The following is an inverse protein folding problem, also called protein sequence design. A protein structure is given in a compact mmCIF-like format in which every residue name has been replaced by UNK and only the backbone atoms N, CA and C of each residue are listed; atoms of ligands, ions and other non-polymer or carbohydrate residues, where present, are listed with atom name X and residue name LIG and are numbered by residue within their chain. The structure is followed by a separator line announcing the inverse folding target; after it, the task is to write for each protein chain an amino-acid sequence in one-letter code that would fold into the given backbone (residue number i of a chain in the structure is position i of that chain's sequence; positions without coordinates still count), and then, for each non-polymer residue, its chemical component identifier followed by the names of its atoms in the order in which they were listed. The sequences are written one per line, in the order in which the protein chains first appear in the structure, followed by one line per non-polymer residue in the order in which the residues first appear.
data_IF_011967632884
#
_entry.id   IF_011967632884
#
_cell.length_a   1.000
_cell.length_b   1.000
_cell.length_c   1.000
_cell.angle_alpha   90.00
_cell.angle_beta   90.00
_cell.angle_gamma   90.00
#
_symmetry.space_group_name_H-M   'P 1'
#
loop_
_entity.id
_entity.type
_entity.pdbx_description
1 polymer ?
#
# COMPACT_ATOMS: atom_id res chain seq x y z
N UNK A 1 19.29 -14.23 -39.25
CA UNK A 1 19.06 -13.11 -39.94
C UNK A 1 18.39 -12.39 -38.99
N UNK A 2 19.10 -11.08 -38.72
CA UNK A 2 18.96 -10.27 -37.86
C UNK A 2 17.22 -9.53 -37.94
N UNK A 3 16.72 -9.40 -36.74
CA UNK A 3 15.41 -8.05 -36.55
C UNK A 3 15.60 -7.64 -35.69
N UNK A 4 15.96 -6.46 -35.78
CA UNK A 4 16.42 -5.44 -34.53
C UNK A 4 14.96 -5.37 -34.98
N UNK A 5 14.01 -5.33 -33.91
CA UNK A 5 12.53 -4.30 -33.03
C UNK A 5 13.20 -3.18 -32.74
N UNK A 6 13.04 -1.66 -32.93
CA UNK A 6 12.98 -1.08 -32.26
C UNK A 6 11.80 -0.55 -31.61
N UNK A 7 12.49 -0.95 -30.11
CA UNK A 7 11.37 -0.50 -29.06
C UNK A 7 11.28 1.53 -29.16
N UNK A 8 10.27 1.89 -29.33
CA UNK A 8 10.11 3.21 -29.41
C UNK A 8 9.65 3.64 -27.39
N UNK A 9 10.36 3.88 -27.30
CA UNK A 9 10.03 3.84 -25.56
C UNK A 9 9.00 5.54 -25.59
N UNK A 10 7.90 5.11 -25.30
CA UNK A 10 6.88 6.43 -24.83
C UNK A 10 6.98 6.39 -23.55
N UNK A 11 7.74 7.38 -22.96
CA UNK A 11 7.52 8.13 -21.70
C UNK A 11 6.17 8.65 -21.50
N UNK A 12 4.72 7.85 -21.19
CA UNK A 12 3.73 8.47 -20.64
C UNK A 12 4.32 8.63 -19.03
N UNK A 13 3.69 9.41 -18.91
CA UNK A 13 4.06 10.24 -17.24
C UNK A 13 2.59 8.88 -16.88
N UNK A 14 2.96 8.40 -16.39
CA UNK A 14 1.66 7.76 -15.15
C UNK A 14 1.56 8.34 -13.80
N UNK A 15 0.64 8.68 -13.16
CA UNK A 15 -0.19 9.06 -11.88
C UNK A 15 -0.79 8.19 -10.82
N UNK A 16 -0.53 8.35 -9.86
CA UNK A 16 -1.40 7.23 -8.95
C UNK A 16 -1.95 7.93 -7.70
N UNK A 17 -3.06 7.31 -7.34
CA UNK A 17 -3.82 7.69 -6.11
C UNK A 17 -4.11 6.43 -4.85
N UNK A 18 -3.33 7.07 -4.10
CA UNK A 18 -3.64 6.85 -2.83
C UNK A 18 -5.38 7.04 -2.55
N UNK A 19 -5.79 6.16 -1.87
CA UNK A 19 -7.74 6.67 -1.54
C UNK A 19 -7.15 7.63 -0.40
N UNK A 20 -7.42 8.89 -1.21
CA UNK A 20 -7.14 10.11 0.08
C UNK A 20 -9.03 9.88 0.01
N UNK A 21 -9.63 9.24 1.26
CA UNK A 21 -10.84 9.84 1.78
C UNK A 21 -11.01 11.64 1.75
N UNK A 22 -12.31 12.21 1.59
CA UNK A 22 -11.44 13.31 1.74
C UNK A 22 -11.99 13.41 3.10
N UNK A 23 -10.88 14.44 3.86
CA UNK A 23 -10.72 14.89 5.19
C UNK A 23 -11.74 15.78 4.84
N UNK A 24 -13.00 16.37 4.78
CA UNK A 24 -13.88 17.24 5.54
C UNK A 24 -13.32 17.58 6.77
N UNK A 25 -12.94 19.00 5.55
CA UNK A 25 -12.78 20.50 6.25
C UNK A 25 -14.28 20.57 7.43
N UNK A 26 -13.98 20.52 8.65
CA UNK A 26 -14.66 21.03 9.52
C UNK A 26 -15.44 22.74 9.28
N UNK A 27 -16.34 23.03 8.81
CA UNK A 27 -17.07 24.32 8.61
C UNK A 27 -17.34 24.69 9.69
N UNK A 28 -16.54 25.14 10.73
CA UNK A 28 -17.09 26.13 11.93
C UNK A 28 -17.64 27.22 11.55
N UNK A 29 -18.51 27.53 11.38
CA UNK A 29 -19.50 28.67 11.15
C UNK A 29 -19.36 29.80 12.22
N UNK A 30 -17.74 30.26 12.02
CA UNK A 30 -17.48 31.19 13.06
C UNK A 30 -16.70 32.33 11.94
N UNK A 31 -17.44 33.51 11.61
CA UNK A 31 -17.09 34.44 11.25
C UNK A 31 -15.39 34.80 11.55
N UNK A 32 -14.58 34.14 10.84
CA UNK A 32 -12.77 34.62 11.11
C UNK A 32 -12.69 35.43 9.98
N UNK A 33 -11.67 36.46 10.50
CA UNK A 33 -11.58 37.49 9.58
C UNK A 33 -10.55 36.85 8.48
N UNK A 34 -10.53 37.07 7.51
CA UNK A 34 -9.77 36.51 6.17
C UNK A 34 -8.32 36.30 6.42
N UNK A 35 -8.37 34.76 6.41
CA UNK A 35 -6.84 34.30 6.32
C UNK A 35 -5.86 35.33 5.86
N UNK A 36 -4.71 35.88 6.31
CA UNK A 36 -3.57 36.36 6.24
C UNK A 36 -2.86 35.43 5.15
N UNK A 37 -2.63 35.99 4.20
CA UNK A 37 -2.47 34.96 2.84
C UNK A 37 -0.96 33.44 3.74
N UNK A 38 -1.84 32.60 3.38
CA UNK A 38 -1.18 31.23 3.99
C UNK A 38 0.01 31.05 3.23
N UNK A 39 0.85 30.94 4.05
CA UNK A 39 2.63 31.21 3.97
C UNK A 39 2.64 30.20 3.24
N UNK A 40 2.98 29.53 1.88
CA UNK A 40 3.11 28.90 1.16
C UNK A 40 4.16 27.53 1.72
N UNK A 41 3.77 26.46 2.26
CA UNK A 41 4.92 25.82 3.51
C UNK A 41 5.57 24.86 2.63
N UNK A 42 6.54 24.33 2.79
CA UNK A 42 7.40 23.37 1.65
C UNK A 42 7.88 22.71 2.83
N UNK A 43 7.71 21.92 2.90
CA UNK A 43 8.82 20.35 3.38
C UNK A 43 10.00 19.70 2.76
N UNK A 44 11.19 19.74 2.84
CA UNK A 44 12.23 19.00 2.32
C UNK A 44 13.39 18.62 3.42
N UNK A 45 12.87 17.07 3.01
CA UNK A 45 14.05 16.03 4.29
C UNK A 45 14.63 14.96 2.96
N UNK A 46 15.96 14.30 3.52
CA UNK A 46 16.68 13.46 2.92
C UNK A 46 16.79 12.70 4.47
N UNK A 47 16.19 11.24 4.58
CA UNK A 47 16.04 10.42 5.84
C UNK A 47 17.38 9.37 4.98
N UNK A 48 18.47 9.31 5.95
CA UNK A 48 19.32 8.16 5.90
C UNK A 48 19.31 7.62 6.80
N UNK A 49 19.40 6.11 6.47
CA UNK A 49 19.05 5.12 7.74
C UNK A 49 20.32 3.89 7.28
N UNK A 50 20.64 3.09 8.63
CA UNK A 50 21.83 2.10 8.47
C UNK A 50 21.25 1.26 9.33
N UNK A 51 21.32 -0.46 9.30
CA UNK A 51 20.78 -1.21 10.21
C UNK A 51 22.00 -2.61 9.95
N UNK A 52 21.97 -2.90 11.07
CA UNK A 52 22.69 -4.24 11.13
C UNK A 52 21.47 -5.02 12.13
N UNK A 53 21.60 -6.67 11.64
CA UNK A 53 20.43 -7.51 12.51
C UNK A 53 20.37 -8.80 11.91
N UNK A 54 19.86 -10.07 12.45
CA UNK A 54 19.83 -11.64 12.51
C UNK A 54 18.38 -11.72 11.65
N UNK A 55 18.02 -12.65 10.87
CA UNK A 55 17.04 -13.22 10.30
C UNK A 55 17.54 -15.09 10.31
N UNK A 56 16.34 -15.52 10.94
CA UNK A 56 16.43 -16.86 10.72
C UNK A 56 16.47 -17.61 9.53
N UNK A 57 15.18 -17.20 8.85
CA UNK A 57 14.69 -17.52 7.60
C UNK A 57 14.46 -16.49 6.66
N UNK A 58 15.48 -15.34 6.11
CA UNK A 58 15.29 -14.73 5.56
C UNK A 58 13.98 -14.64 4.13
N UNK A 59 14.40 -15.65 3.61
CA UNK A 59 13.54 -15.83 2.11
C UNK A 59 12.16 -16.63 2.35
N UNK A 60 11.94 -17.36 4.11
CA UNK A 60 10.82 -18.17 3.88
C UNK A 60 11.21 -19.37 3.08
N UNK A 61 12.06 -20.21 3.03
CA UNK A 61 12.46 -21.04 2.43
C UNK A 61 11.96 -22.77 3.15
N UNK A 62 11.64 -23.61 2.13
CA UNK A 62 11.06 -24.89 3.12
C UNK A 62 12.08 -25.46 3.68
N UNK A 63 12.60 -25.82 2.80
CA UNK A 63 14.13 -26.46 2.69
C UNK A 63 15.61 -25.61 3.00
N UNK A 64 17.01 -25.99 3.27
CA UNK A 64 18.04 -25.48 3.69
C UNK A 64 17.70 -24.00 3.74
N UNK A 65 16.97 -23.60 5.17
CA UNK A 65 16.64 -22.21 5.84
C UNK A 65 18.08 -22.16 6.64
N UNK A 66 18.89 -21.68 6.07
CA UNK A 66 19.88 -20.70 6.97
C UNK A 66 19.70 -19.25 7.77
N UNK A 67 19.86 -19.10 9.19
CA UNK A 67 20.11 -18.30 9.43
C UNK A 67 20.64 -17.22 8.61
N UNK A 68 20.86 -15.87 8.75
CA UNK A 68 21.77 -14.93 8.30
C UNK A 68 21.79 -13.34 8.82
N UNK A 69 23.00 -13.00 9.46
CA UNK A 69 22.84 -11.48 10.00
C UNK A 69 22.99 -10.49 8.53
N UNK A 70 22.79 -9.58 8.54
CA UNK A 70 22.00 -8.61 7.87
C UNK A 70 22.60 -7.52 7.68
N UNK A 71 23.23 -6.61 7.00
CA UNK A 71 23.21 -5.08 6.77
C UNK A 71 22.40 -4.44 5.78
N UNK A 72 21.71 -3.46 6.16
CA UNK A 72 20.82 -2.76 5.45
C UNK A 72 21.22 -0.93 5.50
N UNK A 73 20.93 -0.27 3.96
CA UNK A 73 20.77 1.09 4.16
C UNK A 73 20.18 1.53 3.43
N UNK A 74 19.02 2.53 3.70
CA UNK A 74 18.08 2.91 2.88
C UNK A 74 18.37 4.39 2.47
N UNK A 75 18.05 5.05 1.86
CA UNK A 75 17.51 6.38 1.75
C UNK A 75 16.36 7.04 1.41
N UNK A 76 15.85 7.72 1.97
CA UNK A 76 14.40 8.33 1.94
C UNK A 76 14.45 9.87 1.50
N UNK A 77 13.82 10.49 0.30
CA UNK A 77 13.32 11.58 0.39
C UNK A 77 12.02 11.85 0.08
N UNK A 78 11.59 13.29 0.62
CA UNK A 78 10.70 13.73 0.46
C UNK A 78 10.75 15.46 0.24
N UNK A 79 9.58 15.67 -0.60
CA UNK A 79 9.90 17.04 -0.98
C UNK A 79 7.94 17.45 -0.87
N UNK A 80 7.26 18.03 -0.69
CA UNK A 80 5.85 18.58 -0.31
C UNK A 80 5.68 20.07 0.03
N UNK A 81 4.66 20.24 -0.86
CA UNK A 81 4.61 21.98 -0.78
C UNK A 81 3.01 21.97 -1.07
N UNK A 82 2.43 22.90 -0.25
CA UNK A 82 1.03 23.50 -0.18
C UNK A 82 1.09 24.88 -0.17
N UNK A 83 -0.54 25.09 -1.09
CA UNK A 83 -0.96 26.64 -1.21
C UNK A 83 -2.17 26.79 -1.00
N UNK A 84 -2.50 27.99 -0.99
CA UNK A 84 -4.27 27.49 -0.96
C UNK A 84 -5.40 26.46 -1.17
N UNK A 85 -4.72 26.22 -2.69
CA UNK A 85 -5.99 25.06 -3.38
C UNK A 85 -5.22 24.68 -3.97
N UNK A 86 -4.00 24.47 -3.35
CA UNK A 86 -3.17 23.09 -4.19
C UNK A 86 -2.70 22.45 -2.88
N UNK A 87 -1.94 21.04 -2.72
CA UNK A 87 -0.80 20.41 -2.26
C UNK A 87 -0.20 19.38 -3.32
N UNK A 88 1.25 19.26 -3.26
CA UNK A 88 1.53 18.59 -4.01
C UNK A 88 2.79 17.47 -3.46
N UNK A 89 3.36 16.54 -3.36
CA UNK A 89 4.48 16.03 -2.37
C UNK A 89 4.73 15.02 -4.03
N UNK A 90 6.33 14.71 -3.96
CA UNK A 90 6.95 13.94 -4.41
C UNK A 90 7.95 12.97 -2.98
N UNK A 91 8.01 11.53 -3.45
CA UNK A 91 8.89 11.11 -2.22
C UNK A 91 9.53 10.32 -3.02
N UNK A 92 10.75 9.71 -2.93
CA UNK A 92 11.77 8.47 -3.51
C UNK A 92 12.14 7.55 -2.27
N UNK A 93 12.23 6.39 -1.83
CA UNK A 93 12.86 5.45 -1.74
C UNK A 93 13.99 4.64 -2.35
N UNK A 94 14.99 4.51 -1.58
CA UNK A 94 15.97 3.19 -1.99
C UNK A 94 16.41 2.41 -0.68
N UNK A 95 16.53 1.26 -0.77
CA UNK A 95 17.16 -0.03 0.25
C UNK A 95 17.85 -0.38 -0.38
N UNK A 96 18.64 -1.04 0.06
CA UNK A 96 20.19 -2.17 -0.07
C UNK A 96 20.41 -3.30 0.98
N UNK A 97 20.13 -4.20 1.02
CA UNK A 97 20.46 -5.40 2.01
C UNK A 97 20.89 -6.18 1.46
N UNK A 98 22.23 -6.44 2.36
CA UNK A 98 23.37 -7.45 2.35
C UNK A 98 23.30 -8.56 3.40
N UNK A 99 22.99 -9.69 2.64
CA UNK A 99 22.80 -11.07 3.96
C UNK A 99 24.73 -11.28 3.66
N UNK A 100 25.24 -11.64 5.04
CA UNK A 100 26.06 -12.18 4.96
C UNK A 100 26.72 -13.32 4.53
N UNK A 101 25.53 -14.68 3.75
CA UNK A 101 26.05 -15.55 3.80
C UNK A 101 25.57 -15.95 2.02
N UNK A 102 24.95 -16.58 1.67
CA UNK A 102 24.61 -17.50 0.11
C UNK A 102 23.39 -16.59 -0.54
N UNK A 103 22.55 -15.52 0.57
CA UNK A 103 21.40 -15.03 -0.21
C UNK A 103 21.24 -13.60 -0.70
N UNK A 104 22.87 -13.30 -1.05
CA UNK A 104 23.77 -11.78 -1.59
C UNK A 104 22.64 -11.19 -1.28
N UNK A 105 22.76 -9.53 -2.22
CA UNK A 105 22.25 -8.28 -2.26
C UNK A 105 21.17 -8.17 -2.67
N UNK A 106 20.27 -7.43 -1.99
CA UNK A 106 18.51 -7.13 -2.53
C UNK A 106 18.59 -5.91 -1.80
N UNK A 107 17.76 -5.53 -3.50
CA UNK A 107 17.69 -3.78 -3.68
C UNK A 107 16.35 -3.76 -4.13
N UNK A 108 15.69 -2.82 -3.45
CA UNK A 108 13.95 -1.91 -3.63
C UNK A 108 13.93 -0.36 -3.82
N UNK A 109 13.60 -0.36 -4.66
CA UNK A 109 13.07 1.25 -4.86
C UNK A 109 11.60 1.73 -5.11
N UNK A 110 11.13 2.67 -5.00
CA UNK A 110 10.14 3.63 -5.09
C UNK A 110 10.54 5.08 -5.69
N UNK A 111 9.90 5.61 -6.20
CA UNK A 111 9.48 7.02 -6.73
C UNK A 111 7.73 7.18 -6.88
N UNK A 112 7.35 8.09 -5.82
CA UNK A 112 5.62 8.40 -5.36
C UNK A 112 5.42 9.99 -5.76
N UNK A 113 4.98 10.35 -6.89
CA UNK A 113 4.38 11.50 -6.80
C UNK A 113 2.59 11.34 -6.63
N UNK A 114 2.02 12.71 -5.73
CA UNK A 114 0.73 12.81 -5.38
C UNK A 114 0.56 14.63 -5.78
N UNK A 115 -0.51 14.70 -6.55
CA UNK A 115 -1.35 15.95 -6.24
C UNK A 115 -2.71 16.18 -6.09
N UNK A 116 -2.89 17.65 -5.22
CA UNK A 116 -4.18 17.81 -4.96
C UNK A 116 -4.68 19.18 -5.57
N UNK A 117 -5.78 19.43 -6.14
CA UNK A 117 -6.31 20.83 -6.62
C UNK A 117 -7.78 21.33 -6.12
N UNK A 118 -7.89 22.32 -5.78
CA UNK A 118 -8.73 22.46 -5.81
C UNK A 118 -9.56 24.09 -6.68
N UNK A 119 -10.31 23.20 -7.32
CA UNK A 119 -10.51 23.88 -8.76
C UNK A 119 -11.83 24.72 -8.26
N UNK A 120 -12.75 24.82 -8.09
CA UNK A 120 -14.15 25.14 -7.74
C UNK A 120 -14.16 24.89 -5.93
N UNK A 121 -15.21 25.90 -5.50
CA UNK A 121 -15.69 25.57 -3.70
C UNK A 121 -16.02 24.03 -3.59
N UNK A 122 -16.85 23.34 -4.63
CA UNK A 122 -17.43 22.00 -4.98
C UNK A 122 -16.73 21.19 -5.72
N UNK A 123 -15.50 21.57 -6.18
CA UNK A 123 -14.61 20.44 -7.27
C UNK A 123 -12.75 20.10 -6.99
N UNK A 124 -12.88 19.25 -6.19
CA UNK A 124 -11.56 18.57 -5.93
C UNK A 124 -10.67 17.85 -6.87
N UNK A 125 -9.75 18.21 -7.78
CA UNK A 125 -8.92 17.70 -8.59
C UNK A 125 -8.39 16.80 -7.90
N UNK A 126 -7.66 15.52 -8.09
CA UNK A 126 -6.53 14.57 -7.38
C UNK A 126 -5.53 13.52 -8.65
N UNK A 127 -4.37 13.81 -8.83
CA UNK A 127 -3.92 12.53 -9.48
C UNK A 127 -2.53 11.89 -8.58
N UNK A 128 -2.05 11.16 -8.83
CA UNK A 128 -0.71 11.00 -8.08
C UNK A 128 -0.16 9.61 -9.35
N UNK A 129 1.66 9.27 -8.89
CA UNK A 129 2.23 8.81 -9.88
C UNK A 129 3.37 7.90 -9.26
N UNK A 130 3.52 6.70 -9.68
CA UNK A 130 4.97 6.17 -8.93
C UNK A 130 5.31 5.05 -9.87
N UNK A 131 6.48 4.81 -9.65
CA UNK A 131 7.39 3.52 -10.11
C UNK A 131 7.87 2.90 -8.77
N UNK A 132 8.33 1.70 -8.90
CA UNK A 132 8.65 0.98 -7.58
C UNK A 132 9.47 -0.24 -8.33
N UNK A 133 9.98 -1.04 -7.77
CA UNK A 133 11.07 -2.42 -8.17
C UNK A 133 11.90 -2.95 -7.41
N UNK A 134 12.14 -4.11 -7.88
CA UNK A 134 13.02 -5.29 -6.90
C UNK A 134 14.23 -5.13 -8.04
N UNK A 135 15.46 -4.26 -7.55
CA UNK A 135 16.66 -4.61 -8.81
C UNK A 135 17.71 -5.84 -8.53
N UNK A 136 16.99 -6.73 -7.66
CA UNK A 136 17.76 -7.68 -7.08
C UNK A 136 17.28 -9.25 -7.90
N UNK A 137 16.14 -9.26 -7.70
CA UNK A 137 15.90 -10.40 -8.31
C UNK A 137 15.05 -11.30 -7.30
N UNK A 138 15.34 -10.94 -6.20
CA UNK A 138 14.95 -11.94 -5.04
C UNK A 138 13.76 -10.88 -4.09
N UNK A 139 12.15 -11.18 -4.22
CA UNK A 139 11.00 -10.84 -3.86
C UNK A 139 11.22 -10.71 -2.17
N UNK A 140 12.00 -11.70 -1.64
CA UNK A 140 11.70 -11.77 -0.28
C UNK A 140 11.55 -10.82 0.35
N UNK A 141 12.13 -9.75 0.31
CA UNK A 141 12.18 -8.70 1.03
C UNK A 141 11.03 -7.57 1.45
N UNK A 142 9.90 -7.86 0.57
CA UNK A 142 8.54 -7.42 0.76
C UNK A 142 8.03 -6.89 1.84
N UNK A 143 8.60 -8.10 2.68
CA UNK A 143 7.75 -8.73 4.04
C UNK A 143 8.82 -8.00 5.33
N UNK A 144 9.88 -7.57 5.06
CA UNK A 144 10.41 -6.95 5.54
C UNK A 144 10.93 -5.35 6.34
N UNK A 145 9.87 -4.62 4.64
CA UNK A 145 9.09 -3.59 5.17
C UNK A 145 8.32 -3.19 6.60
N UNK A 146 8.96 -3.52 7.73
CA UNK A 146 8.41 -2.23 8.83
C UNK A 146 8.51 -0.94 8.47
N UNK A 147 7.44 0.05 7.87
CA UNK A 147 8.31 1.48 7.72
C UNK A 147 8.33 1.75 9.09
N UNK A 148 9.74 2.18 9.21
CA UNK A 148 10.53 2.60 10.00
C UNK A 148 9.67 4.21 10.23
N UNK A 149 9.14 4.08 11.59
CA UNK A 149 7.64 4.95 11.84
C UNK A 149 7.99 6.80 11.47
N UNK A 150 7.25 6.55 10.18
CA UNK A 150 7.23 8.33 9.59
C UNK A 150 6.41 9.00 11.07
N UNK A 151 6.63 9.99 10.93
CA UNK A 151 6.10 10.70 11.68
C UNK A 151 4.57 10.67 11.83
N UNK A 152 4.00 10.67 12.73
CA UNK A 152 2.38 10.36 13.29
C UNK A 152 1.46 10.47 11.95
N UNK A 153 1.70 8.42 11.54
CA UNK A 153 0.75 8.45 9.90
C UNK A 153 -0.39 9.28 9.98
N UNK A 154 -0.46 9.98 8.65
CA UNK A 154 -1.77 11.01 9.16
C UNK A 154 -3.14 10.02 9.23
N UNK A 155 -3.94 9.63 10.35
CA UNK A 155 -5.07 9.26 10.64
C UNK A 155 -5.90 8.93 9.76
N UNK A 156 -6.18 10.14 8.48
CA UNK A 156 -6.38 9.67 7.41
C UNK A 156 -6.50 9.29 6.22
N UNK A 157 -5.00 8.64 5.81
CA UNK A 157 -4.19 7.64 5.31
C UNK A 157 -4.40 6.70 5.86
N UNK A 158 -5.58 5.25 4.99
CA UNK A 158 -5.63 3.83 5.52
C UNK A 158 -3.74 3.29 4.81
N UNK A 159 -3.41 2.80 5.57
CA UNK A 159 -2.33 1.86 5.32
C UNK A 159 -2.92 1.67 4.03
N UNK A 160 -2.02 1.35 2.95
CA UNK A 160 -2.18 0.27 1.76
C UNK A 160 -2.31 -1.01 2.15
N UNK A 161 -2.96 -1.42 2.21
CA UNK A 161 -3.18 -2.60 2.21
C UNK A 161 -1.89 -3.44 1.30
N UNK A 162 -0.73 -3.63 2.09
CA UNK A 162 0.75 -4.30 1.06
C UNK A 162 -0.46 -5.79 0.67
N UNK A 163 -0.72 -5.79 -0.36
CA UNK A 163 -1.70 -6.68 -1.19
C UNK A 163 -0.52 -7.50 -1.84
N UNK A 164 -0.20 -8.12 -1.25
CA UNK A 164 0.90 -9.00 -1.57
C UNK A 164 0.25 -10.52 -2.55
N UNK A 165 0.65 -10.23 -3.60
CA UNK A 165 0.15 -11.67 -4.23
C UNK A 165 0.97 -12.77 -4.07
N UNK A 166 0.35 -13.69 -3.26
CA UNK A 166 0.64 -14.99 -3.44
C UNK A 166 1.65 -15.94 -3.96
N UNK A 167 1.03 -15.65 -5.47
CA UNK A 167 2.51 -16.38 -6.66
C UNK A 167 3.72 -15.83 -6.84
N UNK A 168 3.67 -14.11 -6.09
CA UNK A 168 5.08 -13.87 -6.42
C UNK A 168 5.91 -14.06 -4.55
N UNK A 169 5.62 -15.51 -3.81
CA UNK A 169 6.29 -15.92 -2.78
C UNK A 169 7.62 -16.28 -3.18
N UNK A 170 7.34 -17.50 -4.23
CA UNK A 170 8.30 -18.24 -4.59
C UNK A 170 9.21 -17.86 -5.91
N UNK A 171 8.50 -17.08 -6.28
CA UNK A 171 9.32 -16.03 -7.28
C UNK A 171 10.51 -15.65 -7.69
N UNK A 172 11.36 -16.12 -8.33
CA UNK A 172 12.64 -15.39 -7.94
C UNK A 172 13.06 -14.58 -9.44
N UNK A 173 13.16 -13.55 -9.47
CA UNK A 173 13.08 -12.36 -10.56
C UNK A 173 12.86 -10.65 -10.39
N UNK A 174 13.28 -10.58 -10.95
CA UNK A 174 12.84 -8.67 -10.74
C UNK A 174 11.53 -8.15 -11.47
N UNK A 175 10.91 -7.43 -10.34
CA UNK A 175 9.86 -7.06 -10.66
C UNK A 175 9.51 -5.67 -10.45
N UNK A 176 8.99 -4.75 -11.47
CA UNK A 176 9.17 -3.61 -11.74
C UNK A 176 7.59 -3.02 -11.69
N UNK A 177 6.77 -2.24 -11.14
CA UNK A 177 5.56 -1.91 -11.07
C UNK A 177 5.34 -0.28 -11.31
N UNK A 178 5.08 0.12 -12.71
CA UNK A 178 4.62 1.51 -13.05
C UNK A 178 2.90 1.60 -12.69
N UNK A 179 2.66 3.30 -12.38
CA UNK A 179 1.23 2.98 -11.76
C UNK A 179 0.84 4.32 -12.08
N UNK A 180 -0.58 4.52 -12.52
CA UNK A 180 -1.26 5.85 -12.91
C UNK A 180 -2.31 6.02 -12.91
N UNK A 181 -3.24 7.09 -11.66
CA UNK A 181 -4.32 7.72 -11.80
C UNK A 181 -4.60 9.11 -11.63
N UNK A 182 -5.77 9.67 -11.91
CA UNK A 182 -6.36 11.18 -11.89
C UNK A 182 -8.13 10.42 -11.67
N UNK A 183 -8.42 11.54 -10.84
CA UNK A 183 -9.63 11.74 -10.17
C UNK A 183 -10.25 12.71 -9.52
N UNK A 184 -11.45 13.00 -9.34
CA UNK A 184 -12.16 14.31 -8.73
C UNK A 184 -13.20 13.39 -7.91
N UNK A 185 -13.01 14.67 -7.26
CA UNK A 185 -14.15 14.66 -5.92
C UNK A 185 -14.57 16.14 -6.36
N UNK A 186 -16.16 16.37 -6.05
CA UNK A 186 -17.30 16.99 -6.36
C UNK A 186 -18.37 16.83 -5.40
N UNK A 187 -18.64 18.05 -4.53
CA UNK A 187 -19.28 18.03 -3.24
C UNK A 187 -20.90 18.49 -4.23
N UNK A 188 -21.91 17.89 -4.40
CA UNK A 188 -23.14 17.83 -5.10
C UNK A 188 -24.09 18.65 -4.31
N UNK A 189 -24.06 18.74 -2.98
CA UNK A 189 -25.17 19.50 -2.26
C UNK A 189 -24.03 19.75 -1.16
N UNK A 190 -25.25 20.28 0.11
CA UNK A 190 -24.56 20.53 0.98
C UNK A 190 -24.51 18.93 1.89
N UNK A 191 -25.04 18.26 2.01
CA UNK A 191 -25.02 16.42 2.50
C UNK A 191 -24.53 15.36 1.88
N UNK A 192 -23.97 15.89 0.45
CA UNK A 192 -23.68 14.71 -0.74
C UNK A 192 -22.01 15.09 -1.64
N UNK A 193 -21.63 14.12 -1.64
CA UNK A 193 -20.08 14.15 -3.03
C UNK A 193 -20.43 13.11 -3.73
N UNK A 194 -19.64 12.96 -4.56
CA UNK A 194 -19.54 12.18 -5.84
C UNK A 194 -18.18 12.16 -6.25
N UNK A 195 -17.57 10.88 -5.97
CA UNK A 195 -15.88 10.67 -6.13
C UNK A 195 -16.08 10.18 -7.60
N UNK A 196 -15.14 10.34 -8.55
CA UNK A 196 -14.68 9.57 -9.84
C UNK A 196 -12.88 9.51 -9.39
N UNK A 197 -12.94 8.40 -9.95
CA UNK A 197 -11.25 7.82 -10.60
C UNK A 197 -10.93 6.91 -11.30
N UNK A 198 -9.87 7.09 -12.06
CA UNK A 198 -9.18 6.22 -13.04
C UNK A 198 -7.89 6.40 -13.36
N UNK A 199 -7.47 5.23 -13.72
CA UNK A 199 -5.97 4.85 -13.72
C UNK A 199 -5.56 3.33 -14.32
N UNK A 200 -4.74 3.31 -14.49
CA UNK A 200 -3.66 2.09 -15.15
C UNK A 200 -2.04 1.71 -13.93
N UNK A 201 -2.41 0.52 -14.16
CA UNK A 201 -0.70 -0.30 -13.78
C UNK A 201 0.25 -1.05 -14.49
N UNK A 202 1.33 -0.89 -14.64
CA UNK A 202 1.99 -2.02 -15.15
C UNK A 202 2.65 -3.14 -14.46
N UNK A 203 2.21 -4.61 -14.27
CA UNK A 203 4.01 -4.67 -13.57
C UNK A 203 4.07 -5.85 -14.70
N UNK A 204 5.83 -5.38 -14.39
CA UNK A 204 6.95 -6.03 -15.43
C UNK A 204 7.83 -7.07 -14.57
N UNK A 205 7.93 -8.77 -15.28
CA UNK A 205 8.82 -9.10 -14.15
C UNK A 205 9.76 -9.82 -15.09
N UNK A 206 10.56 -10.01 -14.63
CA UNK A 206 12.15 -10.60 -15.44
C UNK A 206 12.86 -11.69 -14.47
N UNK A 207 12.16 -12.83 -15.59
CA UNK A 207 12.54 -14.51 -14.92
C UNK A 207 11.28 -15.43 -15.67
N UNK A 208 12.24 -16.73 -15.61
CA UNK A 208 10.86 -17.48 -16.27
C UNK A 208 9.77 -17.68 -15.21
N UNK A 209 8.46 -17.83 -15.90
CA UNK A 209 7.03 -17.94 -15.35
C UNK A 209 6.09 -17.60 -15.17
N UNK A 210 6.31 -15.58 -15.23
CA UNK A 210 5.01 -15.05 -15.15
C UNK A 210 4.91 -13.94 -16.37
N UNK A 211 3.89 -13.77 -16.80
CA UNK A 211 3.43 -12.99 -17.87
C UNK A 211 3.54 -11.40 -17.24
N UNK A 212 4.19 -10.26 -18.13
CA UNK A 212 3.63 -8.93 -17.61
C UNK A 212 2.36 -8.77 -17.73
N UNK A 213 1.47 -8.02 -17.26
CA UNK A 213 0.48 -7.67 -17.38
C UNK A 213 -0.10 -5.99 -17.02
N UNK A 214 -1.00 -5.50 -17.84
CA UNK A 214 -1.09 -4.07 -17.57
C UNK A 214 -2.55 -4.30 -16.77
N UNK A 215 -3.09 -3.65 -15.77
CA UNK A 215 -3.94 -3.61 -15.21
C UNK A 215 -4.94 -1.95 -15.60
N UNK A 216 -5.65 -2.02 -16.07
CA UNK A 216 -7.03 -0.52 -16.14
C UNK A 216 -7.60 -0.63 -15.04
N UNK A 217 -8.46 0.65 -14.22
CA UNK A 217 -9.34 0.39 -13.20
C UNK A 217 -10.02 1.89 -13.40
N UNK A 218 -11.32 1.74 -13.07
CA UNK A 218 -12.26 3.14 -12.73
C UNK A 218 -12.61 3.04 -11.55
N UNK A 219 -13.09 3.83 -10.63
CA UNK A 219 -14.04 4.00 -9.76
C UNK A 219 -15.06 5.30 -9.57
N UNK A 220 -16.10 4.54 -9.20
CA UNK A 220 -17.21 5.95 -8.78
C UNK A 220 -17.88 5.57 -7.53
N UNK A 221 -17.59 6.38 -6.53
CA UNK A 221 -18.57 6.93 -5.28
C UNK A 221 -19.52 7.63 -5.57
N UNK A 222 -20.62 7.54 -4.26
CA UNK A 222 -21.37 8.16 -3.90
C UNK A 222 -21.60 8.34 -2.17
N UNK A 223 -21.23 9.43 -1.58
CA UNK A 223 -21.51 9.72 0.01
C UNK A 223 -22.51 10.90 0.14
N UNK A 224 -23.37 10.35 1.13
CA UNK A 224 -24.40 11.60 2.06
C UNK A 224 -23.98 11.07 3.23
N UNK A 225 -24.11 12.53 4.10
CA UNK A 225 -23.87 12.79 5.14
C UNK A 225 -25.68 12.64 5.82
N UNK A 226 -25.53 11.84 6.37
CA UNK A 226 -26.78 11.61 8.06
C UNK A 226 -26.79 12.47 8.56
N UNK A 227 -25.29 12.61 9.52
CA UNK A 227 -24.89 13.26 10.44
C UNK A 227 -23.29 13.89 10.34
N UNK A 228 -23.68 14.81 11.23
CA UNK A 228 -22.15 15.59 10.80
C UNK A 228 -21.11 14.82 11.32
N UNK A 229 -20.94 13.09 12.02
CA UNK A 229 -20.75 11.86 12.26
C UNK A 229 -20.46 10.92 11.63
N UNK A 230 -21.56 10.86 10.66
CA UNK A 230 -22.18 10.02 10.33
C UNK A 230 -22.38 10.19 8.52
N UNK A 231 -21.46 9.26 7.59
CA UNK A 231 -21.61 8.99 5.77
C UNK A 231 -22.41 7.81 5.90
N UNK A 232 -22.83 7.35 4.99
CA UNK A 232 -23.59 6.41 4.22
C UNK A 232 -22.82 6.60 3.04
N UNK A 233 -22.66 5.42 2.27
CA UNK A 233 -22.79 5.79 0.24
C UNK A 233 -22.69 4.44 0.09
N UNK A 234 -22.27 4.55 -1.21
CA UNK A 234 -22.23 3.44 -2.71
C UNK A 234 -20.99 3.84 -2.86
N UNK A 235 -20.18 2.60 -3.44
CA UNK A 235 -18.88 2.69 -4.53
C UNK A 235 -19.31 1.53 -5.92
N UNK A 236 -18.94 1.59 -6.61
CA UNK A 236 -18.34 0.68 -7.93
C UNK A 236 -17.12 1.04 -8.36
N UNK A 237 -16.39 -0.12 -8.26
CA UNK A 237 -15.12 -0.15 -8.80
C UNK A 237 -15.33 -1.13 -10.04
N UNK A 238 -14.46 -1.09 -11.21
CA UNK A 238 -14.49 -2.00 -12.52
C UNK A 238 -12.92 -1.77 -12.72
N UNK A 239 -12.35 -2.98 -12.60
CA UNK A 239 -11.13 -3.66 -13.14
C UNK A 239 -10.91 -4.57 -14.27
N UNK A 240 -9.79 -4.28 -15.39
CA UNK A 240 -9.71 -5.37 -15.82
C UNK A 240 -7.87 -4.98 -16.05
N UNK A 241 -7.69 -6.81 -16.08
CA UNK A 241 -6.46 -6.98 -16.81
C UNK A 241 -5.89 -7.95 -17.80
N UNK A 242 -5.12 -7.17 -18.46
CA UNK A 242 -4.32 -7.93 -19.70
C UNK A 242 -3.45 -8.03 -19.32
N UNK A 243 -2.59 -9.59 -20.22
CA UNK A 243 -1.59 -10.40 -19.43
C UNK A 243 -1.04 -10.33 -21.19
N UNK A 244 0.77 -9.94 -21.27
CA UNK A 244 1.11 -9.79 -22.44
C UNK A 244 1.66 -11.29 -22.98
N UNK A 245 1.47 -11.50 -23.84
CA UNK A 245 1.90 -12.84 -24.86
C UNK A 245 0.71 -14.01 -24.45
N UNK A 246 -0.24 -13.57 -23.76
CA UNK A 246 -1.18 -14.35 -24.09
C UNK A 246 -3.02 -13.97 -24.47
N UNK A 247 -3.95 -14.38 -24.45
CA UNK A 247 -4.79 -14.24 -24.88
C UNK A 247 -5.37 -13.76 -23.98
N UNK A 248 -5.06 -14.35 -22.46
CA UNK A 248 -5.52 -13.91 -21.11
C UNK A 248 -5.83 -12.67 -20.53
N UNK A 249 -7.27 -12.84 -20.05
CA UNK A 249 -7.23 -11.10 -19.52
C UNK A 249 -8.30 -11.27 -18.17
N UNK A 250 -8.73 -10.33 -17.19
CA UNK A 250 -9.88 -10.43 -16.45
C UNK A 250 -10.21 -9.28 -16.39
N UNK A 251 -11.78 -9.63 -15.93
CA UNK A 251 -12.67 -8.18 -15.62
C UNK A 251 -13.04 -8.75 -13.97
N UNK A 252 -13.22 -7.79 -13.15
CA UNK A 252 -13.62 -7.31 -12.10
C UNK A 252 -14.13 -6.39 -11.57
N UNK A 253 -15.62 -6.30 -11.14
CA UNK A 253 -16.81 -4.95 -10.93
C UNK A 253 -17.06 -5.96 -9.75
N UNK A 254 -17.14 -4.41 -8.67
CA UNK A 254 -17.33 -4.58 -7.51
C UNK A 254 -18.01 -3.72 -7.08
N UNK A 255 -19.21 -3.55 -6.96
CA UNK A 255 -20.37 -2.65 -6.01
C UNK A 255 -20.20 -3.00 -4.31
N UNK A 256 -20.20 -1.56 -3.65
CA UNK A 256 -20.34 -2.18 -2.44
C UNK A 256 -20.92 -0.64 -1.83
N UNK A 257 -22.13 -1.10 -0.42
CA UNK A 257 -22.26 0.02 0.27
C UNK A 257 -20.89 0.17 1.13
N UNK A 258 -21.73 1.54 2.02
CA UNK A 258 -20.33 2.41 2.80
C UNK A 258 -20.62 2.65 3.62
N UNK A 259 -20.66 2.90 5.43
CA UNK A 259 -20.78 3.02 5.87
C UNK A 259 -19.53 4.00 7.02
N UNK A 260 -19.51 5.17 7.50
CA UNK A 260 -18.26 5.36 7.69
C UNK A 260 -19.32 6.39 9.24
N UNK A 261 -18.34 6.12 10.46
CA UNK A 261 -19.09 7.24 11.42
C UNK A 261 -18.21 7.36 12.40
N UNK A 262 -18.05 8.38 12.84
CA UNK A 262 -16.89 8.57 14.55
C UNK A 262 -18.34 8.24 15.78
N UNK A 263 -17.51 7.11 16.36
CA UNK A 263 -18.74 6.46 17.26
C UNK A 263 -18.37 7.59 18.42
N UNK A 264 -17.01 8.47 18.82
CA UNK A 264 -16.54 9.06 19.73
C UNK A 264 -15.88 9.97 19.24
N UNK A 265 -15.32 11.07 20.03
CA UNK A 265 -14.41 12.46 19.69
C UNK A 265 -12.79 10.82 19.21
N UNK A 266 -12.56 9.75 19.81
CA UNK A 266 -11.39 9.58 19.80
C UNK A 266 -11.78 8.00 18.60
N UNK A 267 -12.84 7.55 18.27
CA UNK A 267 -13.28 6.40 17.90
C UNK A 267 -13.97 6.30 16.55
N UNK A 268 -13.42 6.14 15.45
CA UNK A 268 -13.73 6.08 14.34
C UNK A 268 -14.16 4.51 13.74
N UNK A 269 -14.73 4.23 12.98
CA UNK A 269 -15.85 3.04 12.56
C UNK A 269 -16.09 3.20 10.81
N UNK A 270 -15.39 2.22 10.08
CA UNK A 270 -15.88 2.71 8.27
C UNK A 270 -15.88 0.84 8.10
N UNK A 271 -17.10 0.53 7.14
CA UNK A 271 -17.40 -0.71 6.93
C UNK A 271 -17.72 -0.49 4.94
N UNK A 272 -17.35 -1.36 4.29
CA UNK A 272 -17.90 -1.56 2.95
C UNK A 272 -17.67 -2.90 2.69
N UNK A 273 -19.06 -2.99 2.63
CA UNK A 273 -19.64 -4.56 2.18
C UNK A 273 -20.99 -4.58 0.91
N UNK A 274 -20.15 -5.41 0.03
CA UNK A 274 -20.48 -5.53 -1.89
C UNK A 274 -20.45 -6.92 -1.94
N UNK A 275 -20.19 -7.35 -3.03
CA UNK A 275 -20.26 -8.31 -4.42
C UNK A 275 -19.23 -7.71 -5.21
N UNK A 276 -18.28 -9.06 -5.34
CA UNK A 276 -16.94 -9.09 -6.56
C UNK A 276 -17.50 -9.92 -7.34
N UNK A 277 -18.37 -9.67 -8.89
CA UNK A 277 -18.17 -10.65 -9.98
C UNK A 277 -16.76 -10.44 -10.76
N UNK A 278 -16.24 -11.59 -10.77
CA UNK A 278 -15.08 -11.40 -11.30
C UNK A 278 -15.28 -12.45 -12.97
N UNK A 279 -14.96 -12.22 -13.70
CA UNK A 279 -14.76 -12.62 -15.19
C UNK A 279 -13.16 -12.91 -15.43
N UNK A 280 -12.79 -14.29 -15.94
CA UNK A 280 -11.33 -14.64 -16.13
C UNK A 280 -11.79 -15.43 -17.45
N UNK A 281 -11.38 -14.95 -18.24
CA UNK A 281 -10.84 -15.96 -20.14
C UNK A 281 -9.75 -16.08 -19.88
N UNK A 282 -9.13 -17.15 -20.57
CA UNK A 282 -8.05 -17.92 -20.86
C UNK A 282 -8.12 -18.91 -22.28
N UNK A 283 -8.05 -17.81 -22.63
CA UNK A 283 -8.59 -18.17 -24.45
C UNK A 283 -10.05 -19.11 -25.08
N UNK A 284 -9.42 -20.63 -24.40
CA UNK A 284 -11.18 -21.12 -24.72
C UNK A 284 -11.42 -21.36 -23.77
N UNK A 285 -11.23 -21.07 -22.39
CA UNK A 285 -12.20 -21.53 -20.71
C UNK A 285 -12.33 -19.62 -19.99
N UNK A 286 -13.72 -19.92 -20.02
CA UNK A 286 -14.28 -18.63 -19.55
C UNK A 286 -14.70 -19.20 -18.15
N UNK A 287 -14.19 -18.18 -16.91
CA UNK A 287 -14.44 -18.56 -15.89
C UNK A 287 -15.47 -17.52 -15.28
N UNK A 288 -16.77 -18.22 -14.53
CA UNK A 288 -17.12 -16.85 -13.71
C UNK A 288 -17.11 -16.97 -12.39
N UNK A 289 -17.06 -15.93 -11.36
CA UNK A 289 -17.04 -15.98 -9.86
C UNK A 289 -17.98 -15.04 -9.09
N UNK A 290 -18.48 -15.14 -8.34
CA UNK A 290 -18.89 -14.37 -7.21
C UNK A 290 -18.56 -14.44 -5.85
N UNK A 291 -17.88 -13.29 -5.60
CA UNK A 291 -17.08 -13.03 -4.00
C UNK A 291 -17.46 -11.94 -3.02
N UNK A 292 -18.12 -12.45 -1.90
CA UNK A 292 -18.67 -11.41 -0.90
C UNK A 292 -17.35 -10.38 -1.18
N UNK A 293 -17.09 -9.32 -1.03
CA UNK A 293 -16.69 -8.18 -0.44
C UNK A 293 -16.67 -7.50 0.70
N UNK A 294 -16.06 -7.76 1.74
CA UNK A 294 -15.76 -7.09 2.95
C UNK A 294 -14.59 -6.24 2.96
N UNK A 295 -14.60 -5.05 3.88
CA UNK A 295 -13.94 -3.61 4.07
C UNK A 295 -13.75 -3.16 5.58
N UNK A 296 -13.39 -3.37 6.48
CA UNK A 296 -13.71 -2.52 7.85
C UNK A 296 -12.71 -2.31 8.49
N UNK A 297 -13.09 -1.10 8.96
CA UNK A 297 -11.67 -0.81 9.87
C UNK A 297 -12.40 -0.06 11.51
N UNK A 298 -12.01 -0.53 12.39
CA UNK A 298 -12.16 0.41 13.32
C UNK A 298 -10.91 1.15 14.48
N UNK A 299 -10.83 2.46 14.48
CA UNK A 299 -9.55 3.18 14.95
C UNK A 299 -9.90 4.06 16.09
N UNK A 300 -9.07 3.62 16.98
CA UNK A 300 -8.94 4.45 18.41
C UNK A 300 -7.82 5.90 18.03
N UNK A 301 -7.91 7.23 18.16
CA UNK A 301 -6.91 7.97 17.71
C UNK A 301 -7.09 9.03 18.84
N UNK A 302 -5.78 8.84 19.48
CA UNK A 302 -5.59 10.19 20.61
C UNK A 302 -4.45 11.25 20.55
N UNK A 303 -4.10 11.83 20.87
CA UNK A 303 -2.63 12.67 20.78
C UNK A 303 -1.59 11.63 20.68
N UNK A 304 -1.38 10.88 21.42
CA UNK A 304 -0.72 9.70 21.78
C UNK A 304 -0.89 8.23 22.03
N UNK A 305 -1.65 8.22 20.72
CA UNK A 305 -2.25 6.33 21.06
C UNK A 305 -2.90 6.46 19.73
N UNK A 306 -2.88 5.61 18.69
CA UNK A 306 -3.34 4.50 17.67
C UNK A 306 -3.44 3.72 17.32
N UNK A 307 -5.04 2.88 17.93
CA UNK A 307 -5.17 1.56 18.26
C UNK A 307 -6.47 1.39 16.88
N UNK A 308 -6.00 0.86 15.88
CA UNK A 308 -6.69 0.52 14.55
C UNK A 308 -6.79 -1.42 14.31
N UNK A 309 -7.95 -1.70 14.80
CA UNK A 309 -8.21 -3.12 14.04
C UNK A 309 -8.83 -2.72 12.49
N UNK A 310 -8.64 -3.70 11.59
CA UNK A 310 -8.95 -4.41 10.29
C UNK A 310 -9.31 -5.18 9.14
N UNK A 311 -10.27 -5.52 8.77
CA UNK A 311 -10.72 -7.15 8.30
C UNK A 311 -11.08 -6.60 7.07
N UNK A 312 -10.23 -7.62 5.57
CA UNK A 312 -10.81 -7.13 4.77
C UNK A 312 -10.90 -8.51 3.29
N UNK A 313 -11.83 -8.39 2.82
CA UNK A 313 -12.03 -9.61 2.50
C UNK A 313 -12.32 -9.06 0.68
N UNK A 314 -11.37 -9.61 -0.28
CA UNK A 314 -11.61 -9.02 -1.90
C UNK A 314 -10.98 -10.26 -2.64
N UNK A 315 -11.17 -9.99 -4.13
CA UNK A 315 -10.71 -10.79 -4.91
C UNK A 315 -10.14 -9.80 -6.20
N UNK A 316 -8.91 -10.51 -6.66
CA UNK A 316 -8.04 -9.53 -7.09
C UNK A 316 -7.44 -10.80 -8.20
N UNK A 317 -7.19 -10.50 -9.46
CA UNK A 317 -6.33 -10.94 -10.58
C UNK A 317 -4.27 -11.19 -10.24
N UNK A 318 -4.23 -12.65 -9.88
CA UNK A 318 -2.47 -12.80 -9.72
C UNK A 318 -1.63 -12.47 -10.63
N UNK A 319 -0.08 -12.42 -10.63
CA UNK A 319 0.09 -12.63 -11.63
C UNK A 319 0.53 -13.67 -12.70
N UNK A 320 0.05 -14.90 -12.28
CA UNK A 320 -0.50 -16.15 -12.71
C UNK A 320 -1.90 -15.96 -13.39
N UNK A 321 -2.39 -15.03 -13.33
CA UNK A 321 -3.75 -14.84 -14.69
C UNK A 321 -5.04 -15.90 -13.27
N UNK A 322 -4.56 -16.14 -12.42
CA UNK A 322 -5.58 -16.59 -11.28
C UNK A 322 -6.79 -15.71 -10.53
N UNK A 323 -7.66 -16.38 -9.98
CA UNK A 323 -8.05 -15.51 -9.64
C UNK A 323 -7.82 -15.72 -7.71
N UNK A 324 -7.54 -14.47 -7.36
CA UNK A 324 -7.02 -14.53 -6.02
C UNK A 324 -7.81 -13.85 -4.65
N UNK A 325 -8.70 -15.01 -3.99
CA UNK A 325 -9.72 -14.55 -2.72
C UNK A 325 -8.78 -13.96 -1.62
N UNK A 326 -8.26 -13.19 -1.51
CA UNK A 326 -7.39 -12.69 -0.04
C UNK A 326 -8.48 -11.83 1.07
N UNK A 327 -8.82 -12.95 2.20
CA UNK A 327 -9.34 -12.45 3.72
C UNK A 327 -7.93 -12.61 4.60
N UNK A 328 -8.38 -11.08 5.38
CA UNK A 328 -6.96 -10.56 5.80
C UNK A 328 -7.67 -10.16 7.27
N UNK A 329 -7.17 -10.28 8.62
CA UNK A 329 -7.03 -9.49 10.17
C UNK A 329 -6.14 -9.12 10.24
N UNK A 330 -6.09 -7.61 10.68
CA UNK A 330 -4.74 -7.01 11.37
C UNK A 330 -5.02 -6.09 12.43
N UNK A 331 -3.92 -5.71 13.34
CA UNK A 331 -4.10 -5.33 14.07
C UNK A 331 -2.97 -4.09 14.17
N UNK A 332 -2.72 -2.90 14.17
CA UNK A 332 -1.89 -1.68 14.27
C UNK A 332 -1.75 -0.59 15.62
N UNK A 333 -1.30 -0.64 16.13
CA UNK A 333 -1.20 0.12 17.11
C UNK A 333 0.49 0.97 17.69
N UNK A 334 0.18 2.39 17.39
CA UNK A 334 0.84 3.04 17.25
C UNK A 334 0.86 4.05 18.80
N UNK A 335 2.03 4.04 19.99
CA UNK A 335 2.08 4.82 21.66
C UNK A 335 3.38 6.02 20.92
N UNK A 336 3.48 7.21 21.14
CA UNK A 336 3.99 8.10 21.66
C UNK A 336 4.62 8.03 23.13
N UNK A 337 5.65 7.64 23.94
CA UNK A 337 5.39 7.12 24.88
C UNK A 337 5.81 8.16 25.75
N UNK A 338 6.95 9.11 25.03
CA UNK A 338 7.38 10.31 25.59
C UNK A 338 7.53 11.39 24.12
N UNK A 339 7.81 12.45 23.99
CA UNK A 339 8.06 13.85 22.49
C UNK A 339 9.13 12.83 22.13
N UNK A 340 10.43 11.75 22.43
CA UNK A 340 11.38 11.50 21.85
C UNK A 340 11.34 10.07 21.77
N UNK A 341 10.10 9.43 21.82
CA UNK A 341 9.89 7.84 21.90
C UNK A 341 8.69 7.43 21.30
N UNK A 342 9.18 6.73 20.83
CA UNK A 342 7.32 5.66 19.62
C UNK A 342 8.34 4.66 19.97
N UNK A 343 6.63 3.52 19.95
CA UNK A 343 6.66 2.45 19.75
C UNK A 343 5.53 1.81 18.80
N UNK A 344 5.80 1.18 18.21
CA UNK A 344 4.46 0.61 17.02
C UNK A 344 4.44 -1.31 16.92
N UNK A 345 3.11 -1.12 17.26
CA UNK A 345 2.94 -3.24 16.99
C UNK A 345 1.86 -3.22 15.91
N UNK A 346 2.31 -4.13 14.95
CA UNK A 346 1.51 -4.68 14.60
C UNK A 346 1.30 -6.21 14.17
N UNK A 347 0.37 -6.64 14.08
CA UNK A 347 -0.19 -8.50 13.87
C UNK A 347 -1.34 -8.34 12.69
N UNK A 348 -1.12 -9.09 11.79
CA UNK A 348 -1.89 -9.64 10.69
C UNK A 348 -1.84 -10.95 10.05
N UNK A 349 -2.90 -11.69 10.09
CA UNK A 349 -3.21 -12.81 9.51
C UNK A 349 -3.70 -12.49 7.84
N UNK A 350 -3.26 -13.27 6.98
CA UNK A 350 -3.79 -12.93 5.87
C UNK A 350 -3.77 -14.51 4.90
N UNK A 351 -5.55 -14.78 4.88
CA UNK A 351 -5.29 -16.52 4.30
C UNK A 351 -5.85 -16.12 2.68
N UNK A 352 -4.82 -16.64 1.87
CA UNK A 352 -5.28 -16.76 0.54
C UNK A 352 -6.01 -17.66 -0.11
N UNK A 353 -6.51 -17.56 -0.83
CA UNK A 353 -7.58 -18.99 -1.88
C UNK A 353 -7.24 -18.47 -3.45
N UNK A 354 -6.58 -18.76 -4.20
CA UNK A 354 -6.31 -18.84 -5.48
C UNK A 354 -6.92 -19.92 -6.65
N UNK A 355 -8.04 -19.87 -7.16
CA UNK A 355 -8.51 -20.32 -7.88
C UNK A 355 -8.08 -19.87 -9.29
N UNK A 356 -7.14 -20.87 -9.90
CA UNK A 356 -6.63 -21.33 -11.45
C UNK A 356 -7.67 -22.09 -12.03
N UNK A 357 -8.16 -21.86 -13.24
CA UNK A 357 -8.80 -22.20 -14.43
C UNK A 357 -8.36 -23.38 -14.93
N UNK A 358 -7.06 -23.82 -14.69
CA UNK A 358 -6.45 -25.32 -15.02
C UNK A 358 -6.00 -25.72 -13.85
N UNK A 359 -6.02 -26.18 -12.61
CA UNK A 359 -5.45 -26.26 -11.66
C UNK A 359 -6.32 -26.18 -10.30
N UNK A 360 -5.97 -27.37 -9.41
CA UNK A 360 -6.68 -27.53 -7.74
C UNK A 360 -7.00 -25.90 -7.36
N UNK A 361 -7.68 -25.74 -7.23
CA UNK A 361 -7.35 -24.83 -5.29
C UNK A 361 -6.46 -24.26 -4.99
N UNK A 362 -5.53 -23.88 -4.57
CA UNK A 362 -4.68 -23.56 -4.17
C UNK A 362 -4.95 -22.57 -2.81
N UNK A 363 -4.32 -22.26 -1.39
CA UNK A 363 -4.98 -22.29 -0.24
C UNK A 363 -3.00 -21.60 0.47
N UNK A 364 -2.88 -20.55 1.22
CA UNK A 364 -2.09 -20.26 1.65
C UNK A 364 -2.32 -19.10 2.81
N UNK A 365 -1.73 -19.64 3.91
CA UNK A 365 -1.71 -19.04 5.62
C UNK A 365 -0.47 -17.73 5.46
N UNK A 366 -0.75 -16.71 5.59
CA UNK A 366 0.86 -15.67 6.61
C UNK A 366 0.28 -14.97 7.49
N UNK A 367 1.00 -15.35 8.04
CA UNK A 367 1.03 -14.79 9.33
C UNK A 367 1.75 -13.49 9.48
N UNK A 368 2.29 -12.25 10.08
CA UNK A 368 3.04 -11.04 10.78
C UNK A 368 2.67 -10.51 11.57
N UNK A 369 4.21 -10.28 12.37
CA UNK A 369 4.21 -10.09 13.64
C UNK A 369 5.38 -8.94 13.61
N UNK A 370 4.75 -7.53 13.67
CA UNK A 370 6.23 -6.60 13.83
C UNK A 370 6.33 -5.80 15.42
N UNK A 371 7.20 -5.34 15.34
CA UNK A 371 7.33 -4.12 16.76
C UNK A 371 8.74 -3.38 16.38
N UNK A 372 8.53 -2.26 16.61
CA UNK A 372 9.64 -1.30 15.77
C UNK A 372 9.68 -0.17 17.43
N UNK A 373 10.75 -0.31 17.96
CA UNK A 373 10.95 1.14 19.36
C UNK A 373 11.78 2.14 18.46
N UNK A 374 11.62 3.09 18.68
CA UNK A 374 12.69 4.28 18.15
C UNK A 374 13.00 5.47 18.68
N UNK A 375 13.80 5.68 18.96
CA UNK A 375 14.18 7.25 20.21
C UNK A 375 14.82 8.49 19.72
N UNK A 376 14.18 9.80 19.18
CA UNK A 376 14.93 10.67 18.86
C UNK A 376 16.35 11.13 19.65
N UNK A 377 17.35 10.81 19.81
CA UNK A 377 18.55 11.08 20.34
C UNK A 377 19.06 13.17 20.06
N UNK A 378 18.51 13.28 18.91
CA UNK A 378 18.15 14.83 18.88
C UNK A 378 17.67 15.17 17.55
N UNK A 379 17.76 16.18 16.70
CA UNK A 379 16.71 16.98 15.48
C UNK A 379 16.81 16.00 14.51
N UNK A 380 18.32 15.70 14.31
CA UNK A 380 18.81 14.96 13.14
C UNK A 380 19.05 12.94 13.09
N UNK A 381 19.23 12.96 14.37
CA UNK A 381 19.62 11.45 14.70
C UNK A 381 18.60 10.77 15.39
N UNK A 382 17.86 9.88 15.30
CA UNK A 382 17.29 9.03 15.94
C UNK A 382 17.53 7.51 15.62
N UNK A 383 17.34 6.42 16.72
CA UNK A 383 17.92 5.23 16.79
C UNK A 383 16.81 4.25 17.09
N UNK A 384 16.92 3.12 16.96
CA UNK A 384 15.70 1.71 17.28
C UNK A 384 15.55 0.36 17.13
N UNK A 385 15.09 0.14 17.58
CA UNK A 385 15.09 -1.76 17.52
C UNK A 385 13.67 -2.00 16.36
N UNK A 386 13.83 -2.66 15.58
CA UNK A 386 12.80 -3.64 14.82
C UNK A 386 13.04 -5.04 15.41
N UNK A 387 11.78 -5.47 15.64
CA UNK A 387 11.49 -7.25 15.57
C UNK A 387 10.51 -7.57 15.07
N UNK A 388 10.98 -8.54 13.97
CA UNK A 388 9.82 -9.21 13.26
C UNK A 388 9.23 -10.93 13.72
N UNK A 389 8.33 -11.35 13.81
CA UNK A 389 8.09 -12.85 13.08
C UNK A 389 7.34 -13.17 11.93
N UNK A 390 7.45 -13.67 11.09
CA UNK A 390 6.23 -14.38 10.25
C UNK A 390 6.55 -15.41 9.44
N UNK A 391 5.38 -16.30 9.33
CA UNK A 391 5.19 -17.54 9.34
C UNK A 391 4.40 -17.52 7.26
N UNK A 392 4.76 -18.56 6.82
CA UNK A 392 3.82 -18.70 5.65
C UNK A 392 3.42 -20.46 5.57
N UNK A 393 2.19 -20.66 5.76
CA UNK A 393 1.70 -22.21 5.46
C UNK A 393 1.02 -21.82 4.46
N UNK A 394 1.89 -22.93 3.49
CA UNK A 394 1.04 -23.74 1.91
C UNK A 394 0.44 -25.06 1.90
N UNK A 395 -0.37 -25.28 1.12
CA UNK A 395 -0.34 -27.16 0.63
C UNK A 395 1.14 -27.30 0.48
N UNK A 396 1.21 -28.55 1.00
CA UNK A 396 2.59 -29.06 1.12
C UNK A 396 3.78 -29.15 2.14
N UNK A 397 5.09 -28.79 2.45
CA UNK A 397 5.78 -28.95 3.49
C UNK A 397 6.03 -27.61 4.06
N UNK A 398 5.47 -27.35 4.80
CA UNK A 398 6.02 -25.70 5.73
C UNK A 398 6.98 -25.10 5.46
N UNK A 399 7.23 -23.91 5.33
CA UNK A 399 8.40 -23.18 5.28
C UNK A 399 8.63 -22.88 6.78
N UNK A 400 9.48 -22.93 7.53
CA UNK A 400 10.47 -22.53 8.69
C UNK A 400 9.60 -20.81 8.94
N UNK A 401 9.13 -20.76 10.03
CA UNK A 401 9.23 -19.15 10.74
C UNK A 401 10.20 -18.23 11.01
N UNK A 402 9.98 -17.39 10.16
CA UNK A 402 11.52 -16.55 10.13
C UNK A 402 11.20 -15.30 11.17
N UNK A 403 12.20 -15.34 12.54
CA UNK A 403 11.93 -14.76 13.08
C UNK A 403 13.34 -13.44 12.79
N UNK A 404 13.07 -12.29 13.15
CA UNK A 404 13.81 -11.36 12.82
C UNK A 404 14.34 -10.06 13.71
N UNK A 405 15.31 -9.50 13.84
CA UNK A 405 15.70 -8.41 14.50
C UNK A 405 16.74 -7.40 14.10
N UNK A 406 16.58 -6.23 14.34
CA UNK A 406 17.50 -5.52 13.30
C UNK A 406 17.82 -4.00 14.54
N UNK A 407 18.76 -3.72 14.63
CA UNK A 407 18.86 -2.29 15.43
C UNK A 407 19.50 -1.26 14.13
N UNK A 408 18.61 0.24 14.37
CA UNK A 408 18.60 1.13 13.24
C UNK A 408 19.15 2.32 13.73
N UNK A 409 20.44 3.30 12.85
CA UNK A 409 20.52 4.76 13.02
C UNK A 409 19.79 5.40 12.28
N UNK A 410 19.06 6.48 11.98
CA UNK A 410 18.62 7.37 10.67
C UNK A 410 19.15 8.93 11.06
N UNK A 411 19.71 9.31 10.33
CA UNK A 411 19.92 10.73 9.88
C UNK A 411 19.03 11.49 9.07
N UNK A 412 18.54 12.68 9.62
CA UNK A 412 17.52 13.00 8.94
C UNK A 412 18.62 14.83 8.41
N UNK A 413 18.49 15.21 7.11
CA UNK A 413 19.04 16.23 6.38
C UNK A 413 17.48 16.70 5.76
N UNK A 414 18.09 18.47 5.66
CA UNK A 414 16.97 19.83 5.97
C UNK A 414 15.72 19.99 6.59
N UNK A 415 14.39 19.75 6.46
CA UNK A 415 13.42 20.32 7.40
C UNK A 415 12.96 19.36 8.61
N UNK A 416 12.88 20.14 9.55
CA UNK A 416 12.57 19.15 10.50
C UNK A 416 11.03 19.57 11.11
N UNK A 417 10.49 18.73 11.00
CA UNK A 417 8.33 19.21 11.22
C UNK A 417 8.70 18.97 12.67
#
# INVERSE_FOLDING_TARGET
MNSIRKQCLFASGAAIALWASPALAQDTTGSTPAPEAAERASVKYLDLSASLGYSTNPLLRTTGSEGSFLGRVSARGVSAWSGELSSSSISGFVEGTSYFNDYGLKSIFSVNGNTTRQVSETVRLHASGGVSGDLSGQLSNRFLYVPTAPEVPDPTVPFPPTVEDPDLFSFSGRTYRIYGQAGAAIRTGTRSNVGISGGASRAIFTGSGLDDYTTFYANGSYGLYLSERTTVGARLGVRRTEYDGSDDNSTIINPAATLRTQLSENLTASVALGVTFANIDRGANERHSTNLSVNGSLCKTTESERLCGRVSRYAQTSATSALVTTNSVGVDWFKKLDEAQTLQLSASVVHYVSEDALADKRTSNYLRLAASYSRRINERLSGGVDLGARNLHREGPDPDTDISGTVFVRYRIGDFG
#
